data_IF_653761966212
#
_entry.id   IF_653761966212
#
_cell.length_a   1.000
_cell.length_b   1.000
_cell.length_c   1.000
_cell.angle_alpha   90.00
_cell.angle_beta   90.00
_cell.angle_gamma   90.00
#
_symmetry.space_group_name_H-M   'P 1'
#
loop_
_entity.id
_entity.type
_entity.pdbx_description
1 polymer ?
#
# COMPACT_ATOMS: atom_id res chain seq x y z
N UNK A 1 20.70 18.91 25.93
CA UNK A 1 19.52 18.85 24.96
C UNK A 1 20.49 17.90 24.04
N UNK A 2 19.13 16.70 24.50
CA UNK A 2 19.08 15.66 23.41
C UNK A 2 18.57 14.36 23.50
N UNK A 3 17.63 14.32 22.70
CA UNK A 3 16.59 13.47 23.05
C UNK A 3 16.61 12.07 23.18
N UNK A 4 16.75 11.15 23.95
CA UNK A 4 16.75 9.31 23.46
C UNK A 4 16.01 8.94 22.05
N UNK A 5 15.85 9.17 21.22
CA UNK A 5 14.84 8.54 20.77
C UNK A 5 14.79 6.69 20.79
N UNK A 6 13.75 6.54 21.32
CA UNK A 6 13.17 5.17 21.69
C UNK A 6 13.53 4.18 20.45
N UNK A 7 14.58 3.13 21.03
CA UNK A 7 15.28 2.11 20.09
C UNK A 7 13.86 0.90 20.22
N UNK A 8 13.57 1.11 19.21
CA UNK A 8 12.53 0.11 18.56
C UNK A 8 12.98 -1.23 18.57
N UNK A 9 13.30 -2.15 19.28
CA UNK A 9 13.79 -4.04 19.58
C UNK A 9 13.02 -4.55 18.16
N UNK A 10 13.04 -4.22 17.36
CA UNK A 10 12.76 -5.40 16.23
C UNK A 10 14.23 -5.47 15.05
N UNK A 11 15.07 -6.21 16.07
CA UNK A 11 16.05 -6.85 15.83
C UNK A 11 15.98 -7.77 14.82
N UNK A 12 16.58 -7.47 13.33
CA UNK A 12 16.32 -8.37 12.79
C UNK A 12 17.22 -7.64 11.51
N UNK A 13 18.14 -7.41 10.50
CA UNK A 13 18.48 -6.89 9.00
C UNK A 13 17.22 -7.20 8.40
N UNK A 14 16.06 -6.47 8.33
CA UNK A 14 15.00 -7.03 7.40
C UNK A 14 14.95 -6.56 5.93
N UNK A 15 16.11 -7.59 5.51
CA UNK A 15 16.09 -7.80 3.76
C UNK A 15 15.39 -8.18 3.14
N UNK A 16 14.75 -7.27 1.58
CA UNK A 16 14.04 -7.90 0.85
C UNK A 16 14.86 -9.19 -0.01
N UNK A 17 14.32 -10.25 -0.12
CA UNK A 17 14.69 -11.33 -1.25
C UNK A 17 14.14 -11.41 -2.25
N UNK A 18 12.86 -10.79 -2.12
CA UNK A 18 12.21 -11.11 -3.67
C UNK A 18 12.75 -10.42 -4.94
N UNK A 19 12.53 -10.71 -6.07
CA UNK A 19 13.05 -10.59 -7.02
C UNK A 19 12.39 -9.11 -7.74
N UNK A 20 12.84 -7.97 -8.47
CA UNK A 20 11.93 -6.90 -8.75
C UNK A 20 11.47 -7.11 -9.66
N UNK A 21 10.19 -6.75 -10.18
CA UNK A 21 9.95 -7.26 -11.57
C UNK A 21 9.85 -6.01 -12.46
N UNK A 22 10.22 -5.37 -12.21
CA UNK A 22 10.75 -4.22 -12.80
C UNK A 22 11.77 -4.66 -13.88
N UNK A 23 13.27 -4.95 -12.80
CA UNK A 23 14.30 -5.43 -13.33
C UNK A 23 14.63 -6.84 -13.14
N UNK A 24 13.89 -7.86 -12.73
CA UNK A 24 14.46 -8.95 -13.35
C UNK A 24 15.49 -9.50 -12.23
N UNK A 25 16.08 -8.64 -11.18
CA UNK A 25 17.12 -8.60 -10.34
C UNK A 25 17.01 -8.87 -8.62
N UNK A 26 17.39 -9.47 -7.76
CA UNK A 26 17.54 -9.96 -6.61
C UNK A 26 17.26 -8.34 -5.91
N UNK A 27 16.18 -7.90 -4.99
CA UNK A 27 15.96 -6.55 -4.88
C UNK A 27 16.76 -5.99 -3.20
N UNK A 28 17.68 -7.21 -2.75
CA UNK A 28 18.20 -6.91 -1.62
C UNK A 28 18.58 -6.09 -0.56
N UNK A 29 17.01 -5.04 -0.59
CA UNK A 29 16.87 -4.28 -0.09
C UNK A 29 16.96 -4.48 1.49
N UNK A 30 17.74 -3.65 2.60
CA UNK A 30 17.72 -3.64 3.45
C UNK A 30 16.85 -2.57 4.54
N UNK A 31 15.76 -3.12 5.54
CA UNK A 31 15.27 -2.37 5.88
C UNK A 31 15.34 -2.08 7.82
N UNK A 32 15.37 -1.17 8.49
CA UNK A 32 15.52 -1.09 9.93
C UNK A 32 14.37 -1.58 10.19
N UNK A 33 12.93 -1.42 9.82
CA UNK A 33 11.80 -2.35 10.20
C UNK A 33 11.11 -3.25 9.68
N UNK A 34 10.40 -3.39 10.17
CA UNK A 34 9.42 -4.87 9.55
C UNK A 34 8.61 -4.05 8.08
N UNK A 35 7.51 -3.28 8.99
CA UNK A 35 7.10 -2.33 8.62
C UNK A 35 7.19 -1.75 7.26
N UNK A 36 8.73 -0.97 7.07
CA UNK A 36 9.09 -0.60 5.95
C UNK A 36 9.47 -1.76 4.83
N UNK A 37 9.94 -2.83 5.52
CA UNK A 37 9.77 -4.16 4.08
C UNK A 37 8.79 -4.47 3.82
N UNK A 38 7.64 -4.30 4.66
CA UNK A 38 5.77 -5.15 3.74
C UNK A 38 6.19 -3.92 2.48
N UNK A 39 5.83 -2.95 3.17
CA UNK A 39 5.58 -1.75 2.08
C UNK A 39 6.41 -1.75 1.23
N UNK A 40 7.40 -1.84 0.88
CA UNK A 40 8.29 -2.18 0.01
C UNK A 40 8.04 -3.46 -1.08
N UNK A 41 7.55 -4.32 -0.25
CA UNK A 41 6.86 -5.61 -1.12
C UNK A 41 5.84 -5.15 -1.49
N UNK A 42 4.53 -5.17 -1.13
CA UNK A 42 3.66 -4.33 -1.83
C UNK A 42 3.75 -2.98 -2.79
N UNK A 43 4.66 -2.12 -3.27
CA UNK A 43 4.61 -1.25 -3.90
C UNK A 43 5.75 -2.28 -5.02
N UNK A 44 6.52 -2.60 -4.82
CA UNK A 44 7.77 -3.13 -5.79
C UNK A 44 7.40 -4.21 -6.10
N UNK A 45 6.76 -5.60 -5.73
CA UNK A 45 6.74 -6.81 -5.93
C UNK A 45 5.88 -7.32 -5.95
N UNK A 46 4.72 -6.73 -6.01
CA UNK A 46 3.29 -6.78 -5.99
C UNK A 46 2.61 -5.74 -7.18
N UNK A 47 2.83 -5.70 -8.57
CA UNK A 47 2.67 -4.69 -9.03
C UNK A 47 1.22 -5.24 -9.76
N UNK A 48 0.56 -6.69 -9.31
CA UNK A 48 -0.67 -6.94 -9.50
C UNK A 48 -1.64 -6.39 -8.23
N UNK A 49 -1.21 -6.03 -7.37
CA UNK A 49 -2.42 -4.95 -6.25
C UNK A 49 -3.40 -4.86 -7.23
N UNK A 50 -4.27 -5.07 -6.89
CA UNK A 50 -5.68 -4.65 -7.90
C UNK A 50 -5.83 -3.19 -8.03
N UNK A 51 -5.61 -2.17 -8.71
CA UNK A 51 -5.68 -0.69 -9.26
C UNK A 51 -7.05 -0.83 -8.63
N UNK A 52 -7.45 -0.26 -7.45
CA UNK A 52 -8.88 0.20 -7.35
C UNK A 52 -9.38 1.50 -8.32
N UNK A 53 -10.48 1.04 -9.56
CA UNK A 53 -11.26 2.38 -10.27
C UNK A 53 -12.23 2.70 -9.41
N UNK A 54 -12.30 4.28 -9.41
CA UNK A 54 -13.91 4.82 -9.15
C UNK A 54 -14.81 4.24 -10.40
N UNK A 55 -15.78 3.94 -9.46
CA UNK A 55 -17.10 3.38 -10.39
C UNK A 55 -17.57 4.52 -10.79
N UNK A 56 -17.40 6.06 -10.13
CA UNK A 56 -18.17 6.63 -10.35
C UNK A 56 -17.58 7.65 -11.78
N UNK A 57 -15.90 7.69 -11.87
CA UNK A 57 -15.95 8.20 -13.08
C UNK A 57 -16.00 7.55 -14.16
N UNK A 58 -16.11 8.18 -15.40
CA UNK A 58 -16.49 7.94 -16.64
C UNK A 58 -15.49 7.47 -17.40
N UNK A 59 -14.61 8.23 -16.95
CA UNK A 59 -12.75 8.41 -17.34
C UNK A 59 -11.95 7.08 -16.36
N UNK A 60 -11.22 6.15 -16.85
CA UNK A 60 -10.38 5.19 -16.24
C UNK A 60 -9.18 5.63 -15.08
N UNK A 61 -10.37 6.10 -14.03
CA UNK A 61 -8.90 6.45 -13.01
C UNK A 61 -8.95 5.65 -12.10
N UNK A 62 -7.95 4.67 -12.06
CA UNK A 62 -6.86 3.63 -11.85
C UNK A 62 -6.16 4.07 -10.69
N UNK A 63 -6.34 3.82 -9.14
CA UNK A 63 -5.59 3.98 -7.87
C UNK A 63 -4.83 3.10 -7.93
N UNK A 64 -3.69 2.75 -7.36
CA UNK A 64 -2.50 1.78 -7.14
C UNK A 64 -2.95 1.67 -5.43
N UNK A 65 -3.74 2.64 -4.39
CA UNK A 65 -4.27 2.30 -3.43
C UNK A 65 -5.53 2.69 -3.00
N UNK A 66 -5.99 2.11 -1.90
CA UNK A 66 -7.24 2.68 -1.37
C UNK A 66 -7.38 3.74 -0.65
N UNK A 67 -6.41 4.12 0.29
CA UNK A 67 -6.71 5.49 0.78
C UNK A 67 -6.87 6.56 -0.64
N UNK A 68 -6.13 6.34 -1.96
CA UNK A 68 -6.28 7.33 -2.95
C UNK A 68 -7.13 7.77 -3.40
N UNK A 69 -7.69 6.33 -3.72
CA UNK A 69 -9.66 6.31 -4.45
C UNK A 69 -10.40 7.11 -2.95
N UNK A 70 -10.00 6.92 -1.53
CA UNK A 70 -11.00 7.16 -0.84
C UNK A 70 -10.87 8.62 -0.77
N UNK A 71 -9.62 9.34 -0.81
CA UNK A 71 -9.31 10.67 -0.96
C UNK A 71 -10.04 11.16 -2.12
N UNK A 72 -9.62 10.56 -2.99
CA UNK A 72 -10.35 11.00 -4.29
C UNK A 72 -12.16 11.32 -4.83
N UNK A 73 -12.46 9.85 -3.49
CA UNK A 73 -13.72 9.89 -3.94
C UNK A 73 -14.55 11.50 -2.71
N UNK A 74 -13.84 11.68 -1.47
CA UNK A 74 -14.21 12.86 -0.56
C UNK A 74 -13.96 14.03 -1.72
N UNK A 75 -13.12 14.40 -2.55
CA UNK A 75 -12.33 15.58 -3.48
C UNK A 75 -13.67 15.82 -4.32
N UNK A 76 -14.16 14.59 -5.12
CA UNK A 76 -14.34 14.36 -6.43
C UNK A 76 -16.13 14.31 -6.29
N UNK A 77 -15.93 12.79 -5.96
CA UNK A 77 -17.22 12.23 -5.24
C UNK A 77 -18.03 12.72 -3.95
N UNK A 78 -17.90 13.79 -3.41
CA UNK A 78 -18.79 14.04 -1.93
C UNK A 78 -19.79 12.90 -1.53
N UNK A 79 -20.18 13.20 -2.24
CA UNK A 79 -22.06 12.19 -1.92
C UNK A 79 -21.77 11.13 -1.93
N UNK A 80 -20.52 10.16 -2.42
CA UNK A 80 -20.83 8.72 -2.43
C UNK A 80 -19.56 7.89 -1.59
N UNK A 81 -18.79 9.28 -0.58
CA UNK A 81 -17.76 8.45 0.31
C UNK A 81 -18.26 7.36 1.60
N UNK A 82 -19.62 7.23 1.17
CA UNK A 82 -20.30 6.24 2.68
C UNK A 82 -20.32 4.73 2.20
N UNK A 83 -20.03 3.96 0.54
CA UNK A 83 -19.97 2.95 0.06
C UNK A 83 -18.42 1.89 0.43
N UNK A 84 -17.73 3.10 0.87
CA UNK A 84 -15.98 1.95 0.62
C UNK A 84 -16.45 1.01 2.24
N UNK A 85 -17.16 0.45 2.61
CA UNK A 85 -17.36 0.02 3.68
C UNK A 85 -18.19 -1.49 3.43
N UNK A 86 -18.79 -1.90 2.38
CA UNK A 86 -19.49 -3.32 2.12
C UNK A 86 -19.16 -4.24 1.35
N UNK A 87 -17.61 -4.92 1.52
CA UNK A 87 -17.08 -5.51 1.15
C UNK A 87 -16.40 -6.73 1.76
N UNK A 88 -16.74 -6.59 3.31
CA UNK A 88 -16.71 -8.31 3.61
C UNK A 88 -17.63 -8.81 4.35
N UNK A 89 -18.70 -9.41 3.79
CA UNK A 89 -19.69 -9.66 3.74
C UNK A 89 -20.53 -10.39 2.36
N UNK A 90 -20.12 -11.77 2.49
CA UNK A 90 -20.59 -12.95 1.61
C UNK A 90 -20.20 -13.76 2.18
N UNK A 91 -20.52 -14.64 3.34
CA UNK A 91 -21.27 -15.92 3.41
C UNK A 91 -20.97 -17.12 3.45
N UNK A 92 -21.16 -18.18 4.42
CA UNK A 92 -21.27 -19.33 4.18
C UNK A 92 -20.19 -20.02 4.09
#
# INVERSE_FOLDING_TARGET
MTLKGQQNSQAGPHKCERVNPSTGKPCNTIFSRPYDLTRHEDTIHNPKKQKVRCPLCTEEKTFSRNDALTRHLRVIHPDQVDMSKSRAGRES
#
